data_IF_957888402384
#
_entry.id   IF_957888402384
#
_cell.length_a   1.000
_cell.length_b   1.000
_cell.length_c   1.000
_cell.angle_alpha   90.00
_cell.angle_beta   90.00
_cell.angle_gamma   90.00
#
_symmetry.space_group_name_H-M   'P 1'
#
loop_
_entity.id
_entity.type
_entity.pdbx_description
1 polymer ?
#
# COMPACT_ATOMS: atom_id res chain seq x y z
N UNK A 1 -1.60 -15.62 18.61
CA UNK A 1 -1.84 -14.96 17.28
C UNK A 1 -2.05 -16.13 16.39
N UNK A 2 -3.48 -16.00 15.90
CA UNK A 2 -3.46 -17.24 14.83
C UNK A 2 -2.05 -17.10 13.24
N UNK A 3 -1.67 -18.03 13.37
CA UNK A 3 -0.99 -17.74 11.44
C UNK A 3 -1.22 -17.51 10.94
N UNK A 4 -0.45 -16.31 10.52
CA UNK A 4 -1.19 -15.71 8.93
C UNK A 4 -1.43 -17.05 7.57
N UNK A 5 -2.61 -16.49 7.31
CA UNK A 5 -3.56 -17.65 5.88
C UNK A 5 -2.59 -17.31 4.82
N UNK A 6 -2.44 -17.96 3.90
CA UNK A 6 -1.64 -18.46 2.77
C UNK A 6 -2.21 -17.27 2.02
N UNK A 7 -0.57 -16.58 1.40
CA UNK A 7 -0.70 -15.05 0.63
C UNK A 7 -1.82 -15.65 -0.88
N UNK A 8 -1.59 -16.79 -1.20
CA UNK A 8 -2.35 -17.11 -2.67
C UNK A 8 -3.84 -16.95 -2.01
N UNK A 9 -4.33 -17.16 -1.25
CA UNK A 9 -5.85 -16.57 -1.23
C UNK A 9 -6.00 -15.29 -1.11
N UNK A 10 -5.48 -14.51 -0.81
CA UNK A 10 -5.61 -12.87 -0.96
C UNK A 10 -5.26 -12.45 -2.04
N UNK A 11 -3.90 -13.30 -2.59
CA UNK A 11 -4.06 -12.32 -4.26
C UNK A 11 -4.68 -13.13 -5.20
N UNK A 12 -5.61 -14.16 -4.71
CA UNK A 12 -6.58 -14.77 -5.80
C UNK A 12 -8.14 -14.18 -5.75
N UNK A 13 -8.34 -13.47 -4.51
CA UNK A 13 -9.25 -12.97 -4.42
C UNK A 13 -9.72 -11.31 -5.22
N UNK A 14 -11.18 -11.00 -5.45
CA UNK A 14 -11.12 -10.15 -6.34
C UNK A 14 -11.93 -9.05 -5.32
N UNK A 15 -11.38 -8.16 -4.99
CA UNK A 15 -12.05 -6.66 -4.25
C UNK A 15 -12.65 -5.97 -4.81
N UNK A 16 -12.94 -5.83 -6.22
CA UNK A 16 -14.25 -4.92 -6.98
C UNK A 16 -13.84 -5.44 -8.37
N UNK A 17 -15.24 -5.29 -8.87
CA UNK A 17 -15.37 -5.53 -10.48
C UNK A 17 -14.85 -4.90 -11.16
N UNK A 18 -14.11 -3.66 -11.28
CA UNK A 18 -13.34 -2.66 -12.25
C UNK A 18 -12.08 -1.99 -11.83
N UNK A 19 -11.67 -2.09 -10.54
CA UNK A 19 -10.29 -1.32 -10.52
C UNK A 19 -9.25 -2.19 -10.60
N UNK A 20 -7.70 -1.52 -10.13
CA UNK A 20 -6.64 -2.71 -9.81
C UNK A 20 -6.42 -2.79 -8.79
N UNK A 21 -5.58 -3.55 -7.72
CA UNK A 21 -5.00 -3.72 -6.57
C UNK A 21 -3.72 -3.68 -6.43
N UNK A 22 -3.46 -2.80 -5.63
CA UNK A 22 -2.37 -2.74 -5.74
C UNK A 22 -1.61 -3.10 -4.14
N UNK A 23 -0.81 -4.56 -3.90
CA UNK A 23 -0.65 -5.23 -3.13
C UNK A 23 1.00 -4.18 -2.57
N UNK A 24 1.26 -3.97 -1.10
CA UNK A 24 2.21 -3.65 -1.06
C UNK A 24 1.97 -4.62 0.24
N UNK A 25 3.42 -5.52 0.46
CA UNK A 25 4.16 -6.80 1.30
C UNK A 25 5.09 -5.95 2.10
N UNK A 26 5.07 -6.17 2.84
CA UNK A 26 5.61 -5.37 4.31
C UNK A 26 6.46 -6.64 5.45
N UNK A 27 7.16 -5.74 6.12
CA UNK A 27 7.46 -6.32 7.25
C UNK A 27 7.26 -6.34 8.46
N UNK A 28 6.71 -6.82 9.77
CA UNK A 28 5.94 -6.05 10.85
C UNK A 28 7.25 -4.99 11.64
N UNK A 29 8.41 -5.35 11.38
CA UNK A 29 9.64 -4.76 11.88
C UNK A 29 9.53 -3.73 9.94
N UNK A 30 8.98 -2.45 10.48
CA UNK A 30 8.54 -1.39 9.57
C UNK A 30 9.78 -0.78 9.01
N UNK A 31 11.34 -0.84 9.69
CA UNK A 31 12.62 -0.63 9.48
C UNK A 31 13.09 -0.89 7.93
N UNK A 32 12.87 -2.02 7.47
CA UNK A 32 12.68 -1.94 6.27
C UNK A 32 11.77 -2.39 5.15
N UNK A 33 12.35 -1.61 4.35
CA UNK A 33 11.09 -1.13 2.87
C UNK A 33 10.53 -3.33 2.00
N UNK A 34 9.12 -2.72 2.39
CA UNK A 34 8.46 -4.09 1.96
C UNK A 34 8.43 -3.36 0.00
N UNK A 35 7.85 -4.27 -0.43
CA UNK A 35 7.38 -4.40 -2.10
C UNK A 35 6.23 -4.42 -2.37
N UNK A 36 6.09 -3.36 -3.26
CA UNK A 36 4.55 -3.13 -4.07
C UNK A 36 4.69 -3.73 -5.66
N UNK A 37 3.76 -4.20 -5.87
CA UNK A 37 3.14 -4.68 -7.30
C UNK A 37 1.86 -4.37 -7.49
N UNK A 38 1.38 -4.18 -9.07
CA UNK A 38 0.16 -4.26 -9.33
C UNK A 38 -0.90 -5.51 -10.31
N UNK A 39 -1.91 -5.65 -9.46
CA UNK A 39 -2.68 -6.14 -9.86
C UNK A 39 -4.18 -5.92 -11.03
N UNK A 40 -3.72 -6.17 -12.31
CA UNK A 40 -4.77 -5.99 -13.03
C UNK A 40 -6.64 -6.29 -12.90
N UNK A 41 -7.57 -5.85 -13.23
CA UNK A 41 -8.96 -6.06 -13.10
C UNK A 41 -8.80 -7.56 -13.63
N UNK A 42 -8.02 -8.13 -15.34
CA UNK A 42 -7.99 -9.47 -15.44
C UNK A 42 -7.44 -10.37 -14.53
N UNK A 43 -7.08 -10.29 -13.33
CA UNK A 43 -6.48 -10.99 -12.38
C UNK A 43 -4.65 -11.45 -12.50
N UNK A 44 -4.11 -10.37 -13.75
CA UNK A 44 -3.12 -10.72 -13.66
C UNK A 44 -2.10 -9.77 -13.07
N UNK A 45 -0.73 -9.83 -12.87
CA UNK A 45 0.24 -8.73 -12.11
C UNK A 45 0.53 -8.30 -12.97
N UNK A 46 1.10 -6.96 -13.22
CA UNK A 46 1.70 -6.04 -13.96
C UNK A 46 3.21 -6.38 -14.33
N UNK A 47 3.37 -6.28 -15.95
CA UNK A 47 4.89 -6.79 -16.17
C UNK A 47 5.53 -5.77 -17.23
N UNK A 48 6.71 -5.62 -16.97
CA UNK A 48 7.38 -4.50 -17.61
C UNK A 48 7.71 -4.65 -19.22
N UNK A 49 7.75 -3.84 -19.93
CA UNK A 49 8.29 -4.43 -21.34
C UNK A 49 8.94 -5.50 -21.57
N UNK A 50 10.10 -6.06 -20.60
CA UNK A 50 10.81 -6.63 -21.03
C UNK A 50 9.97 -8.34 -20.23
N UNK A 51 9.25 -8.13 -19.74
CA UNK A 51 8.10 -9.28 -19.26
C UNK A 51 8.64 -9.70 -17.97
N UNK A 52 9.38 -8.95 -17.29
CA UNK A 52 9.37 -9.53 -15.37
C UNK A 52 8.61 -8.72 -15.18
N UNK A 53 8.06 -8.79 -13.35
CA UNK A 53 7.09 -8.43 -12.90
C UNK A 53 7.92 -7.04 -12.44
N UNK A 54 6.25 -6.17 -12.40
CA UNK A 54 6.92 -4.77 -12.17
C UNK A 54 6.64 -4.43 -11.00
N UNK A 55 7.88 -4.59 -10.20
CA UNK A 55 7.83 -4.01 -8.91
C UNK A 55 8.73 -2.50 -8.04
N UNK A 56 8.09 -2.04 -7.40
CA UNK A 56 8.90 -1.43 -6.77
C UNK A 56 9.10 -1.12 -5.04
N UNK A 57 10.30 -0.90 -4.27
CA UNK A 57 10.25 -0.61 -2.78
C UNK A 57 9.37 0.08 -2.33
N UNK A 58 8.66 -0.06 -1.20
CA UNK A 58 7.94 0.89 -0.68
C UNK A 58 7.96 0.90 1.15
N UNK A 59 8.50 1.97 1.42
CA UNK A 59 8.06 2.34 2.84
C UNK A 59 7.01 2.37 3.42
N UNK A 60 6.80 1.53 4.64
CA UNK A 60 5.53 1.55 5.45
C UNK A 60 5.65 2.40 6.69
N UNK A 61 7.16 3.29 7.11
CA UNK A 61 7.58 3.33 7.82
C UNK A 61 7.14 5.00 8.79
N UNK A 62 6.66 5.34 9.52
CA UNK A 62 6.48 6.40 10.60
C UNK A 62 7.77 6.85 10.82
N UNK A 63 7.99 8.39 11.03
CA UNK A 63 9.32 8.82 11.81
C UNK A 63 8.99 8.55 13.47
N UNK A 64 7.84 8.40 14.04
CA UNK A 64 7.67 8.42 15.57
C UNK A 64 7.75 7.02 15.90
N UNK A 65 7.38 6.17 14.66
CA UNK A 65 7.72 4.33 14.69
C UNK A 65 6.93 3.92 15.77
N UNK A 66 5.91 4.70 15.57
CA UNK A 66 4.28 3.93 16.28
C UNK A 66 3.37 3.26 15.85
N UNK A 67 3.12 1.77 16.86
CA UNK A 67 1.91 1.25 16.11
C UNK A 67 0.98 2.12 15.32
N UNK A 68 0.67 1.24 13.96
CA UNK A 68 -0.04 1.77 12.99
C UNK A 68 -1.84 2.30 13.13
N UNK A 69 -2.09 1.75 14.24
CA UNK A 69 -3.50 2.63 15.05
C UNK A 69 -3.61 3.10 15.58
N UNK A 70 -2.48 4.19 15.61
CA UNK A 70 -1.57 5.30 16.37
C UNK A 70 -1.74 6.34 15.18
N UNK A 71 -2.19 7.89 15.58
CA UNK A 71 -2.11 8.84 14.22
C UNK A 71 -0.28 9.02 14.79
N UNK A 72 0.14 9.13 13.80
CA UNK A 72 1.38 9.61 13.05
C UNK A 72 2.52 8.07 13.61
N UNK A 73 1.73 7.07 13.56
CA UNK A 73 2.22 5.60 13.62
C UNK A 73 2.39 5.27 11.94
N UNK A 74 3.04 4.26 11.78
CA UNK A 74 3.17 3.14 10.78
C UNK A 74 2.20 2.72 9.83
N UNK A 75 2.31 2.78 8.97
CA UNK A 75 1.19 2.06 8.02
C UNK A 75 0.39 1.37 8.20
N UNK A 76 -0.56 1.15 8.86
CA UNK A 76 -1.53 -0.10 8.90
C UNK A 76 -1.60 -1.24 8.31
N UNK A 77 -1.32 -2.59 8.64
CA UNK A 77 -1.54 -3.51 8.04
C UNK A 77 -3.28 -3.31 7.48
N UNK A 78 -3.54 -3.86 6.22
CA UNK A 78 -4.95 -4.40 5.79
C UNK A 78 -5.40 -3.66 5.01
N UNK A 79 -6.54 -3.40 4.37
CA UNK A 79 -7.32 -2.46 2.76
C UNK A 79 -7.71 -1.02 3.14
N UNK A 80 -7.14 -0.76 2.00
CA UNK A 80 -7.45 0.98 1.90
C UNK A 80 -8.21 1.29 0.54
N UNK A 81 -9.42 2.13 0.39
CA UNK A 81 -9.89 2.64 -0.95
C UNK A 81 -9.03 3.36 -1.33
N UNK A 82 -8.73 3.31 -1.99
CA UNK A 82 -7.73 4.25 -3.65
C UNK A 82 -9.44 5.39 -4.29
N UNK A 83 -8.88 6.31 -3.62
CA UNK A 83 -9.50 7.34 -4.05
C UNK A 83 -9.48 8.03 -5.40
N UNK A 84 -7.72 8.29 -6.21
CA UNK A 84 -7.41 8.80 -7.12
C UNK A 84 -6.23 9.19 -6.83
N UNK A 85 -5.73 9.96 -8.07
CA UNK A 85 -4.23 10.46 -8.23
C UNK A 85 -4.66 11.47 -8.33
N UNK A 86 -3.99 12.31 -7.34
CA UNK A 86 -3.78 13.81 -6.78
C UNK A 86 -2.30 14.09 -6.70
N UNK A 87 -2.34 15.62 -7.10
CA UNK A 87 -0.83 16.41 -6.78
C UNK A 87 -0.91 16.65 -5.15
N UNK A 88 0.29 16.89 -3.92
CA UNK A 88 0.04 16.99 -2.83
C UNK A 88 0.68 18.64 -2.92
N UNK A 89 0.04 19.21 -1.91
CA UNK A 89 -0.20 20.63 -1.50
C UNK A 89 1.35 20.84 -0.73
N UNK A 90 2.29 19.13 -0.16
CA UNK A 90 3.20 19.50 0.81
C UNK A 90 4.44 19.61 0.19
N UNK A 91 5.33 20.79 0.64
CA UNK A 91 6.62 20.30 0.11
C UNK A 91 7.42 19.43 0.19
N UNK A 92 7.44 18.82 1.23
CA UNK A 92 7.94 17.65 1.81
C UNK A 92 7.83 16.34 1.05
N UNK A 93 6.50 16.42 0.24
CA UNK A 93 6.40 15.04 -0.62
C UNK A 93 6.17 15.59 -1.75
N UNK A 94 6.33 16.79 -2.13
CA UNK A 94 6.64 17.54 -3.61
C UNK A 94 5.53 17.25 -4.84
N UNK A 95 5.93 17.69 -6.32
CA UNK A 95 4.82 17.41 -7.34
C UNK A 95 4.71 16.12 -7.58
N UNK A 96 5.14 15.02 -7.75
CA UNK A 96 5.18 13.61 -8.15
C UNK A 96 3.63 13.17 -7.48
N UNK A 97 2.67 13.25 -8.29
CA UNK A 97 1.43 12.43 -8.14
C UNK A 97 1.46 11.67 -6.77
N UNK A 98 0.18 11.31 -6.19
CA UNK A 98 -0.01 10.40 -4.94
C UNK A 98 -1.36 9.40 -5.11
N UNK A 99 -1.29 8.39 -4.76
CA UNK A 99 -2.43 7.79 -4.57
C UNK A 99 -2.97 8.21 -3.76
N UNK A 100 -4.18 8.52 -3.57
CA UNK A 100 -5.15 9.40 -2.44
C UNK A 100 -5.66 7.90 -2.05
N UNK A 101 -5.32 7.61 -0.31
CA UNK A 101 -6.65 6.38 -0.06
C UNK A 101 -7.12 7.03 1.22
N UNK A 102 -8.00 6.42 1.46
CA UNK A 102 -9.01 6.21 2.67
C UNK A 102 -9.01 4.74 3.12
N UNK A 103 -8.96 5.22 4.47
CA UNK A 103 -9.15 4.13 5.91
C UNK A 103 -10.81 3.91 5.51
N UNK A 104 -10.97 2.67 6.22
CA UNK A 104 -12.59 2.38 6.72
C UNK A 104 -12.63 3.28 7.79
N UNK A 105 -13.70 4.49 8.12
CA UNK A 105 -14.23 5.24 8.46
C UNK A 105 -14.06 6.67 8.15
N UNK A 106 -13.41 7.52 7.41
CA UNK A 106 -12.47 8.11 6.50
C UNK A 106 -14.15 8.27 5.47
N UNK A 107 -14.61 7.65 5.32
CA UNK A 107 -15.51 7.53 4.28
C UNK A 107 -16.65 6.75 4.64
N UNK A 108 -17.76 6.60 3.48
CA UNK A 108 -18.81 5.81 3.89
C UNK A 108 -18.95 4.15 3.31
N UNK A 109 -19.57 3.09 3.57
CA UNK A 109 -18.88 1.70 3.30
C UNK A 109 -19.21 1.72 1.35
N UNK A 110 -20.29 2.52 1.10
CA UNK A 110 -20.71 2.51 -0.12
C UNK A 110 -19.50 3.16 -0.99
N UNK A 111 -19.09 4.19 -0.69
CA UNK A 111 -18.13 4.85 -1.35
C UNK A 111 -16.82 3.42 -1.05
N UNK A 112 -16.29 2.99 -0.08
CA UNK A 112 -15.10 2.63 0.18
C UNK A 112 -15.70 1.37 -0.75
N UNK A 113 -16.58 0.63 -0.46
CA UNK A 113 -16.87 -0.77 -1.34
C UNK A 113 -17.08 -0.76 -2.87
N UNK A 114 -17.17 0.48 -3.58
CA UNK A 114 -17.14 1.11 -5.00
C UNK A 114 -19.14 0.84 -5.33
N UNK A 115 -19.19 0.43 -4.61
CA UNK A 115 -21.07 -0.28 -4.97
C UNK A 115 -22.24 0.25 -3.95
N UNK A 116 -23.48 0.52 -4.50
CA UNK A 116 -24.33 1.19 -4.46
C UNK A 116 -25.22 0.21 -3.57
N UNK A 117 -24.75 -1.46 -4.04
CA UNK A 117 -25.67 -2.34 -2.74
C UNK A 117 -25.55 -2.55 -1.45
N UNK A 118 -23.79 -1.53 -1.02
CA UNK A 118 -23.69 -1.74 0.53
C UNK A 118 -24.79 -0.45 0.48
N UNK A 119 -25.65 -0.88 1.50
CA UNK A 119 -26.59 0.63 2.26
C UNK A 119 -24.93 1.55 3.39
N UNK A 120 -25.37 2.43 2.92
CA UNK A 120 -24.89 4.09 4.10
C UNK A 120 -25.43 3.11 5.31
N UNK A 121 -24.39 2.57 5.98
CA UNK A 121 -24.53 2.51 7.28
C UNK A 121 -23.04 2.80 8.09
N UNK A 122 -23.72 2.54 9.65
CA UNK A 122 -22.15 2.69 10.73
C UNK A 122 -20.88 1.33 10.13
N UNK A 123 -19.91 2.02 9.99
CA UNK A 123 -18.55 0.86 10.12
C UNK A 123 -18.89 -0.31 10.58
N UNK A 124 -19.10 -1.48 10.82
CA UNK A 124 -18.52 -2.36 11.30
C UNK A 124 -17.56 -3.13 11.44
N UNK A 125 -17.19 -4.39 12.36
CA UNK A 125 -15.96 -5.33 11.89
C UNK A 125 -16.30 -6.10 10.65
N UNK A 126 -18.05 -6.63 10.88
CA UNK A 126 -18.08 -7.39 9.71
C UNK A 126 -18.53 -7.31 8.72
N UNK A 127 -18.52 -6.08 8.27
CA UNK A 127 -18.81 -5.26 6.97
C UNK A 127 -17.16 -5.06 6.49
N UNK A 128 -16.33 -4.25 7.28
CA UNK A 128 -15.12 -4.98 6.74
C UNK A 128 -14.28 -5.84 6.19
N UNK A 129 -14.63 -6.94 7.14
CA UNK A 129 -14.32 -8.55 6.84
C UNK A 129 -14.83 -9.21 5.41
N UNK A 130 -16.07 -9.12 4.65
CA UNK A 130 -16.60 -8.85 3.72
C UNK A 130 -15.63 -8.40 2.52
N UNK A 131 -14.65 -7.93 2.93
CA UNK A 131 -13.52 -7.65 1.45
C UNK A 131 -12.87 -8.55 1.76
N UNK A 132 -12.52 -8.96 2.65
CA UNK A 132 -11.60 -9.91 2.64
C UNK A 132 -12.35 -11.50 2.27
N UNK A 133 -11.32 -12.75 1.65
CA UNK A 133 -11.48 -13.83 1.48
C UNK A 133 -11.76 -14.54 2.67
N UNK A 134 -12.76 -15.59 3.08
CA UNK A 134 -12.75 -16.45 3.67
C UNK A 134 -11.79 -16.70 4.74
N UNK A 135 -10.78 -16.84 4.01
CA UNK A 135 -9.72 -17.58 5.52
C UNK A 135 -8.97 -16.19 5.94
N UNK A 136 -8.76 -15.52 5.71
CA UNK A 136 -8.53 -13.93 5.99
C UNK A 136 -9.04 -13.06 7.22
N UNK A 137 -10.78 -13.65 7.03
CA UNK A 137 -11.71 -12.86 8.11
C UNK A 137 -11.67 -13.04 9.44
N UNK A 138 -10.64 -13.31 9.90
CA UNK A 138 -10.80 -13.93 11.50
C UNK A 138 -8.75 -13.79 11.28
N UNK A 139 -8.30 -13.39 10.76
CA UNK A 139 -6.89 -13.16 10.69
C UNK A 139 -6.90 -11.28 10.86
N UNK A 140 -6.58 -11.04 12.55
CA UNK A 140 -7.06 -9.79 13.26
C UNK A 140 -5.45 -8.80 12.61
N UNK A 141 -4.64 -9.07 12.31
CA UNK A 141 -3.88 -7.61 11.98
C UNK A 141 -4.35 -7.64 10.97
N UNK A 142 -5.13 -8.55 9.87
CA UNK A 142 -5.78 -7.28 8.67
C UNK A 142 -6.86 -6.23 8.87
N UNK A 143 -7.18 -6.27 10.67
CA UNK A 143 -7.90 -5.17 10.74
C UNK A 143 -7.33 -4.13 11.14
N UNK A 144 -6.17 -4.26 11.27
CA UNK A 144 -5.29 -2.95 12.02
C UNK A 144 -5.88 -1.17 10.93
N UNK A 145 -6.10 -1.59 9.34
CA UNK A 145 -6.46 -0.12 8.99
C UNK A 145 -7.60 0.38 9.08
N UNK A 146 -8.69 -0.77 9.61
CA UNK A 146 -9.88 -0.57 9.78
C UNK A 146 -10.04 0.34 11.35
N UNK A 147 -9.76 -0.69 12.28
CA UNK A 147 -9.38 -0.03 13.69
C UNK A 147 -8.47 1.15 13.53
N UNK A 148 -7.61 2.01 13.17
CA UNK A 148 -6.76 3.23 12.88
C UNK A 148 -7.80 4.14 12.43
N UNK A 149 -8.76 3.89 11.20
CA UNK A 149 -9.62 4.82 10.26
C UNK A 149 -10.71 4.94 11.73
N UNK A 150 -11.09 3.92 12.27
CA UNK A 150 -12.28 4.07 13.31
C UNK A 150 -11.91 4.72 14.66
N UNK A 151 -10.35 4.47 14.79
CA UNK A 151 -9.86 5.47 15.91
C UNK A 151 -9.69 7.10 15.56
N UNK A 152 -10.02 7.37 14.69
CA UNK A 152 -9.62 8.72 13.41
C UNK A 152 -8.27 9.00 13.24
N UNK A 153 -7.44 8.01 12.31
CA UNK A 153 -6.50 8.43 11.54
C UNK A 153 -7.29 8.23 9.76
N UNK A 154 -6.98 9.25 9.73
CA UNK A 154 -6.92 9.56 8.26
C UNK A 154 -5.37 10.21 7.08
N UNK A 155 -6.32 10.30 5.83
CA UNK A 155 -5.09 10.80 5.46
C UNK A 155 -3.77 10.07 5.32
N UNK A 156 -4.30 8.92 5.11
CA UNK A 156 -3.13 7.84 4.71
C UNK A 156 -2.69 8.43 2.80
N UNK A 157 -2.00 8.46 2.02
CA UNK A 157 -1.51 8.13 1.33
C UNK A 157 -0.25 7.20 0.65
N UNK A 158 -0.06 7.09 -0.61
CA UNK A 158 1.18 6.45 -1.23
C UNK A 158 1.77 7.63 -1.66
N UNK A 159 3.03 7.94 -1.59
CA UNK A 159 3.67 9.23 -2.42
C UNK A 159 5.68 9.01 -2.11
N UNK A 160 6.12 9.83 -3.13
CA UNK A 160 7.62 9.96 -3.08
C UNK A 160 7.51 10.99 -2.16
N UNK A 161 9.32 11.61 -1.98
CA UNK A 161 9.42 12.49 -1.21
C UNK A 161 10.45 13.51 -1.73
N UNK A 162 10.51 14.35 -1.70
CA UNK A 162 11.82 16.04 -1.42
C UNK A 162 12.48 15.59 -0.33
N UNK A 163 12.38 15.35 1.12
CA UNK A 163 13.14 15.10 2.07
C UNK A 163 14.54 14.54 1.80
N UNK A 164 15.55 15.02 2.27
CA UNK A 164 17.21 14.75 1.64
C UNK A 164 17.24 13.08 2.30
N UNK A 165 17.46 12.08 1.87
CA UNK A 165 17.35 11.16 2.42
C UNK A 165 18.65 11.07 3.79
N UNK A 166 19.81 11.65 2.79
CA UNK A 166 21.19 11.39 3.51
C UNK A 166 20.62 12.38 4.99
N UNK A 167 19.57 12.68 5.56
CA UNK A 167 19.38 12.79 7.02
C UNK A 167 19.39 11.49 7.65
N UNK A 168 18.99 10.30 7.04
CA UNK A 168 18.77 8.89 7.44
C UNK A 168 20.19 7.77 7.05
N UNK A 169 21.39 8.33 6.76
CA UNK A 169 22.33 7.28 6.05
C UNK A 169 22.32 6.70 6.95
N UNK A 170 22.86 5.21 7.32
CA UNK A 170 23.35 4.43 8.61
C UNK A 170 22.33 3.73 8.84
N UNK A 171 20.93 4.01 8.90
CA UNK A 171 19.37 3.67 8.98
C UNK A 171 19.09 2.21 8.06
N UNK A 172 18.29 1.16 8.67
CA UNK A 172 18.24 0.34 7.72
C UNK A 172 17.01 0.21 6.25
N UNK A 173 16.27 1.45 6.85
CA UNK A 173 15.52 1.92 5.71
C UNK A 173 16.46 3.23 4.64
N UNK A 174 17.45 3.36 4.60
CA UNK A 174 18.20 4.17 3.95
C UNK A 174 17.96 3.40 2.45
N UNK A 175 17.95 4.46 1.44
CA UNK A 175 17.72 5.27 1.17
C UNK A 175 16.24 6.29 1.01
N UNK A 176 15.30 5.27 1.98
CA UNK A 176 14.12 5.84 2.12
C UNK A 176 14.17 6.87 3.08
N UNK A 177 12.83 7.67 2.88
CA UNK A 177 12.32 9.08 3.97
C UNK A 177 11.03 8.20 5.02
N UNK A 178 11.14 8.46 6.22
CA UNK A 178 9.69 7.67 6.63
C UNK A 178 8.73 9.01 6.74
N UNK A 179 7.62 8.89 6.56
CA UNK A 179 6.84 9.99 6.61
C UNK A 179 5.92 9.99 8.10
N UNK A 180 4.83 10.46 8.10
CA UNK A 180 4.15 10.40 9.61
C UNK A 180 2.66 9.86 9.22
N UNK A 181 3.32 8.58 8.58
CA UNK A 181 2.88 7.54 8.92
C UNK A 181 1.78 6.74 7.17
N UNK A 182 1.91 7.44 6.44
CA UNK A 182 1.98 7.19 4.86
C UNK A 182 2.90 6.11 4.43
N UNK A 183 2.86 5.22 3.40
CA UNK A 183 3.92 4.59 2.41
C UNK A 183 4.68 5.92 1.27
N UNK A 184 5.75 5.60 1.34
CA UNK A 184 7.00 6.48 0.88
C UNK A 184 7.69 5.65 -0.52
N UNK A 185 7.50 6.21 -1.07
CA UNK A 185 8.44 5.10 -2.67
C UNK A 185 10.05 6.63 -2.48
N UNK A 186 10.52 5.50 -2.85
CA UNK A 186 12.29 6.20 -2.99
C UNK A 186 11.90 7.28 -4.25
N UNK A 187 12.50 8.67 -3.80
CA UNK A 187 12.83 9.57 -5.23
C UNK A 187 13.83 10.56 -5.10
N UNK A 188 14.62 10.33 -6.11
CA UNK A 188 15.70 11.75 -5.85
C UNK A 188 16.17 12.46 -7.07
N UNK A 189 16.26 13.80 -6.27
CA UNK A 189 16.03 15.30 -6.82
C UNK A 189 17.34 15.34 -6.94
N UNK A 190 17.78 16.63 -8.15
CA UNK A 190 19.20 17.01 -7.85
C UNK A 190 19.18 18.51 -7.27
N UNK A 191 20.25 18.16 -6.28
CA UNK A 191 20.91 19.35 -5.60
C UNK A 191 21.43 20.88 -6.09
N UNK A 192 21.12 20.12 -7.87
CA UNK A 192 21.69 21.88 -8.42
C UNK A 192 20.58 22.43 -8.78
N UNK A 193 19.63 21.68 -9.16
CA UNK A 193 18.53 22.67 -9.90
C UNK A 193 17.14 22.02 -9.89
N UNK A 194 17.41 21.07 -8.29
CA UNK A 194 15.78 20.70 -7.97
C UNK A 194 15.00 20.31 -8.86
N UNK A 195 15.51 19.51 -10.12
CA UNK A 195 14.81 18.19 -10.71
C UNK A 195 15.21 16.87 -10.17
N UNK A 196 13.32 16.37 -10.28
CA UNK A 196 13.27 14.69 -10.15
C UNK A 196 14.34 13.98 -11.01
N UNK A 197 15.36 13.14 -10.58
CA UNK A 197 16.55 12.64 -11.33
C UNK A 197 15.52 10.77 -11.31
N UNK A 198 14.96 10.24 -10.29
CA UNK A 198 14.57 9.12 -9.81
C UNK A 198 13.15 9.48 -9.52
N UNK A 199 12.03 8.21 -9.79
CA UNK A 199 11.00 8.00 -8.75
C UNK A 199 10.33 7.06 -8.99
N UNK A 200 10.24 6.27 -7.87
CA UNK A 200 9.51 5.01 -7.59
C UNK A 200 8.13 5.12 -7.79
N UNK A 201 7.78 6.52 -6.98
CA UNK A 201 6.74 6.68 -6.61
C UNK A 201 5.76 7.35 -8.28
N UNK A 202 6.63 7.71 -9.14
CA UNK A 202 6.28 7.95 -10.79
C UNK A 202 5.94 6.76 -11.43
N UNK A 203 6.60 5.39 -11.30
CA UNK A 203 6.53 4.45 -11.82
C UNK A 203 5.28 3.33 -10.99
N UNK A 204 5.00 3.88 -10.14
CA UNK A 204 3.86 3.30 -9.15
C UNK A 204 2.42 3.97 -9.81
N UNK A 205 2.73 5.45 -9.66
CA UNK A 205 1.25 6.21 -10.70
C UNK A 205 1.03 5.76 -12.21
N UNK A 206 2.43 5.26 -13.14
CA UNK A 206 2.16 5.13 -14.83
C UNK A 206 1.53 3.37 -14.61
N UNK A 207 2.16 2.36 -13.68
CA UNK A 207 1.97 1.12 -13.63
C UNK A 207 0.94 1.13 -12.75
N UNK A 208 -0.07 1.83 -12.03
CA UNK A 208 -1.59 1.66 -11.49
C UNK A 208 -2.53 2.05 -12.54
N UNK A 209 -2.31 3.77 -13.46
CA UNK A 209 -3.01 4.03 -14.81
C UNK A 209 -3.01 3.29 -15.79
N UNK A 210 -1.77 2.06 -16.01
CA UNK A 210 -1.49 1.06 -17.29
C UNK A 210 -2.11 0.29 -16.63
N UNK A 211 -2.39 -0.26 -15.79
CA UNK A 211 -3.92 -1.39 -15.26
C UNK A 211 -5.45 -0.96 -15.01
N UNK A 212 -5.34 0.37 -15.57
CA UNK A 212 -7.09 0.72 -15.60
C UNK A 212 -7.47 1.83 -14.03
N UNK A 213 -6.38 2.12 -13.83
CA UNK A 213 -6.67 2.74 -12.63
C UNK A 213 -7.65 4.07 -12.12
N UNK A 214 -8.39 3.38 -11.93
CA UNK A 214 -10.00 4.94 -11.78
C UNK A 214 -10.82 4.96 -10.44
N UNK A 215 -9.60 3.70 -9.52
CA UNK A 215 -10.25 3.50 -8.24
C UNK A 215 -9.77 1.96 -8.11
N UNK A 216 -10.20 1.22 -6.96
CA UNK A 216 -9.91 0.07 -6.54
C UNK A 216 -9.05 -0.02 -5.15
N UNK A 217 -8.33 -0.89 -4.44
CA UNK A 217 -7.38 -1.03 -3.34
C UNK A 217 -6.11 -0.76 -3.30
N UNK A 218 -5.73 -0.36 -2.00
CA UNK A 218 -3.93 -0.61 -1.77
C UNK A 218 -4.31 -1.45 -0.87
N UNK A 219 -3.68 -2.91 -0.84
CA UNK A 219 -3.36 -3.61 0.37
C UNK A 219 -1.79 -4.01 0.69
N UNK A 220 -2.05 -3.34 2.06
CA UNK A 220 -0.82 -3.41 3.01
C UNK A 220 -0.67 -4.90 4.00
N UNK A 221 0.08 -5.31 2.80
CA UNK A 221 0.15 -7.32 3.87
C UNK A 221 1.16 -7.31 4.41
N UNK A 222 1.40 -7.94 5.64
CA UNK A 222 2.55 -8.64 5.96
C UNK A 222 2.74 -10.01 6.08
N UNK A 223 4.13 -9.85 5.85
CA UNK A 223 4.60 -11.43 5.03
C UNK A 223 5.40 -12.41 6.26
N UNK A 224 6.26 -12.19 6.77
CA UNK A 224 6.59 -12.78 8.34
C UNK A 224 7.88 -11.72 8.83
N UNK A 225 8.56 -11.84 9.94
CA UNK A 225 9.44 -11.85 10.69
C UNK A 225 10.72 -10.92 10.49
N UNK A 226 11.20 -11.44 9.10
CA UNK A 226 12.55 -11.40 8.52
C UNK A 226 12.98 -9.64 8.44
N UNK A 227 14.29 -9.86 9.31
CA UNK A 227 14.64 -8.48 9.57
C UNK A 227 15.62 -7.64 8.41
N UNK A 228 15.18 -7.70 7.06
CA UNK A 228 15.23 -7.64 5.74
C UNK A 228 14.38 -7.08 5.05
N UNK A 229 14.71 -6.48 3.41
CA UNK A 229 13.50 -5.56 2.86
C UNK A 229 12.82 -7.02 2.26
N UNK A 230 11.60 -6.95 1.88
CA UNK A 230 11.02 -7.73 0.96
C UNK A 230 11.29 -7.52 -0.49
N UNK A 231 12.37 -9.10 -0.66
CA UNK A 231 12.70 -9.16 -2.18
C UNK A 231 11.23 -9.77 -3.55
N UNK A 232 11.73 -8.84 -4.58
CA UNK A 232 10.80 -10.34 -5.75
C UNK A 232 11.03 -11.48 -5.45
N UNK A 233 11.85 -12.53 -5.65
CA UNK A 233 12.04 -13.41 -5.19
C UNK A 233 11.30 -13.99 -4.45
N UNK A 234 11.02 -13.27 -3.29
CA UNK A 234 10.43 -14.03 -1.93
C UNK A 234 8.30 -14.25 -2.34
N UNK A 235 8.09 -13.08 -3.09
CA UNK A 235 7.23 -13.05 -3.47
C UNK A 235 6.56 -13.95 -5.22
N UNK A 236 7.29 -14.13 -6.10
CA UNK A 236 6.96 -14.66 -7.51
C UNK A 236 6.39 -15.82 -7.46
N UNK A 237 6.78 -16.57 -6.73
CA UNK A 237 6.00 -17.91 -6.45
C UNK A 237 4.59 -17.95 -6.03
N UNK A 238 4.13 -16.99 -5.12
CA UNK A 238 2.84 -16.36 -4.56
C UNK A 238 2.15 -15.50 -5.49
N UNK A 239 2.82 -14.68 -6.20
CA UNK A 239 2.33 -14.07 -7.55
C UNK A 239 1.67 -14.91 -8.49
N UNK A 240 2.62 -16.01 -8.85
CA UNK A 240 2.58 -17.03 -9.97
C UNK A 240 1.48 -17.56 -9.68
N UNK A 241 1.44 -18.33 -8.48
CA UNK A 241 0.35 -19.04 -7.75
C UNK A 241 -0.90 -18.39 -7.72
N UNK A 242 -1.06 -17.50 -7.95
CA UNK A 242 -1.93 -16.55 -7.90
C UNK A 242 -2.58 -16.61 -9.01
N UNK A 243 -1.89 -16.63 -10.23
CA UNK A 243 -2.21 -16.58 -11.79
C UNK A 243 -2.40 -18.07 -12.07
N UNK A 244 -2.45 -19.24 -11.33
CA UNK A 244 -2.90 -20.34 -11.98
C UNK A 244 -1.56 -20.89 -12.55
N UNK A 245 -0.09 -20.31 -12.41
CA UNK A 245 1.09 -21.29 -13.00
C UNK A 245 1.54 -22.07 -11.87
#
# INVERSE_FOLDING_TARGET
MRPRPALSGLLRHSFSAGGPVVYSFQRPNRDYPGLTVVKKPDGKFLRNPDGSLFCIPHLARSLSALPGYLTNGNAPQGVYCILGIEESKSDLIGPTPVLNLALPGEISPAGFFHSASVRDADWSVETYARLLPAGWRAYTPMFEAYYAGQAGRAEIIAHGSTVDPDYYRGQAYYPFTPSLGCLTAFEAWSDKDGRRLVSDQQALIQAYQAAGGTGGYLIVVEKDQRAAAVSREEIVMDLLAAEGY
#
